data_IF_395671384107
#
_entry.id   IF_395671384107
#
_cell.length_a   1.000
_cell.length_b   1.000
_cell.length_c   1.000
_cell.angle_alpha   90.00
_cell.angle_beta   90.00
_cell.angle_gamma   90.00
#
_symmetry.space_group_name_H-M   'P 1'
#
loop_
_entity.id
_entity.type
_entity.pdbx_description
1 polymer ?
#
# COMPACT_ATOMS: atom_id res chain seq x y z
N UNK A 1 4.77 3.95 -15.60
CA UNK A 1 4.45 3.25 -14.86
C UNK A 1 4.01 1.55 -14.71
N UNK A 2 4.06 0.39 -14.00
CA UNK A 2 4.22 -0.86 -14.13
C UNK A 2 3.72 -0.90 -12.44
N UNK A 3 2.82 -2.34 -12.95
CA UNK A 3 2.06 -2.82 -11.87
C UNK A 3 2.97 -4.42 -11.51
N UNK A 4 3.34 -4.96 -10.27
CA UNK A 4 3.82 -5.91 -10.07
C UNK A 4 3.42 -6.45 -8.96
N UNK A 5 3.43 -8.18 -8.50
CA UNK A 5 3.59 -8.07 -6.69
C UNK A 5 4.68 -7.83 -5.87
N UNK A 6 3.92 -7.10 -4.77
CA UNK A 6 4.99 -6.67 -3.68
C UNK A 6 6.30 -7.96 -3.52
N UNK A 7 7.16 -7.14 -3.55
CA UNK A 7 8.60 -8.30 -2.78
C UNK A 7 8.94 -7.64 -1.14
N UNK A 8 9.39 -8.75 -0.59
CA UNK A 8 9.51 -8.49 1.16
C UNK A 8 10.27 -7.16 1.38
N UNK A 9 11.28 -6.83 0.57
CA UNK A 9 11.52 -5.34 0.69
C UNK A 9 10.77 -4.08 0.06
N UNK A 10 9.33 -4.21 -0.08
CA UNK A 10 8.89 -3.35 -0.33
C UNK A 10 7.89 -3.33 1.16
N UNK A 11 7.60 -4.12 1.40
CA UNK A 11 7.16 -3.70 2.62
C UNK A 11 7.29 -2.48 3.74
N UNK A 12 8.08 -2.28 3.85
CA UNK A 12 8.31 -0.65 4.82
C UNK A 12 8.00 0.56 4.26
N UNK A 13 8.35 0.75 2.53
CA UNK A 13 7.91 1.12 1.63
C UNK A 13 6.34 1.30 1.91
N UNK A 14 5.63 0.72 1.72
CA UNK A 14 4.53 0.33 2.40
C UNK A 14 3.73 1.48 3.04
N UNK A 15 4.52 1.34 4.37
CA UNK A 15 4.06 1.83 5.53
C UNK A 15 4.13 3.32 5.76
N UNK A 16 5.46 3.76 4.54
CA UNK A 16 5.37 5.14 4.47
C UNK A 16 4.18 5.69 3.33
N UNK A 17 4.37 4.89 2.35
CA UNK A 17 2.78 5.31 1.39
C UNK A 17 1.78 5.40 2.24
N UNK A 18 1.21 4.67 3.43
CA UNK A 18 0.05 4.78 4.34
C UNK A 18 0.49 5.80 5.05
N UNK A 19 1.48 5.89 5.58
CA UNK A 19 1.49 7.61 6.46
C UNK A 19 1.35 9.11 5.55
N UNK A 20 1.86 8.83 4.38
CA UNK A 20 1.99 9.78 3.36
C UNK A 20 0.45 9.90 2.59
N UNK A 21 -0.13 8.64 3.04
CA UNK A 21 -1.43 9.01 1.92
C UNK A 21 -2.73 9.66 3.13
N UNK A 22 -2.40 8.79 4.57
CA UNK A 22 -3.25 9.53 5.45
C UNK A 22 -2.76 11.18 6.06
N UNK A 23 -1.66 11.75 5.76
CA UNK A 23 -1.72 13.14 6.11
C UNK A 23 -2.49 14.08 5.56
N UNK A 24 -3.10 14.57 4.19
CA UNK A 24 -3.91 15.42 3.37
C UNK A 24 -5.12 15.33 4.12
N UNK A 25 -5.20 14.25 5.04
CA UNK A 25 -7.27 14.50 5.94
C UNK A 25 -6.83 15.13 7.11
N UNK A 26 -5.42 15.50 7.79
CA UNK A 26 -5.50 16.07 8.82
C UNK A 26 -5.99 17.64 8.58
N UNK A 27 -5.61 18.51 7.28
CA UNK A 27 -6.35 19.66 6.82
C UNK A 27 -7.60 19.24 6.61
N UNK A 28 -8.52 18.51 6.70
CA UNK A 28 -9.81 18.30 6.30
C UNK A 28 -10.84 18.09 7.94
N UNK A 29 -9.69 18.17 8.48
CA UNK A 29 -10.27 17.82 9.71
C UNK A 29 -10.58 16.40 10.35
N UNK A 30 -9.81 15.54 9.72
CA UNK A 30 -9.96 13.98 9.86
C UNK A 30 -8.42 13.56 10.33
N UNK A 31 -8.05 14.14 11.50
CA UNK A 31 -6.62 13.91 11.91
C UNK A 31 -6.93 12.75 12.64
N UNK A 32 -7.73 11.96 12.83
CA UNK A 32 -7.75 10.48 13.29
C UNK A 32 -7.38 9.44 12.11
N UNK A 33 -7.65 10.29 10.71
CA UNK A 33 -6.92 9.28 9.62
C UNK A 33 -5.44 9.37 9.33
N UNK A 34 -4.83 10.64 9.70
CA UNK A 34 -3.07 10.72 9.76
C UNK A 34 -2.99 9.90 10.69
N UNK A 35 -3.01 9.83 11.93
CA UNK A 35 -2.92 9.33 12.96
C UNK A 35 -2.94 7.50 13.27
N UNK A 36 -3.57 7.10 12.18
CA UNK A 36 -4.06 5.86 12.31
C UNK A 36 -2.42 5.21 12.03
N UNK A 37 -2.39 4.39 12.65
CA UNK A 37 -0.76 3.00 12.43
C UNK A 37 -0.82 2.11 11.22
N UNK A 38 -0.32 2.19 10.46
CA UNK A 38 -0.14 1.75 8.56
C UNK A 38 0.32 0.04 9.33
N UNK A 39 -0.62 -1.03 8.62
CA UNK A 39 -0.41 -1.96 8.37
C UNK A 39 0.58 -2.77 8.72
N UNK A 40 0.71 -3.20 10.04
CA UNK A 40 1.85 -4.27 10.80
C UNK A 40 2.41 -4.99 9.03
N UNK A 41 4.27 -4.85 9.89
CA UNK A 41 4.36 -5.63 8.57
C UNK A 41 4.37 -7.74 7.92
N UNK A 42 3.74 -7.82 9.53
CA UNK A 42 4.08 -9.37 9.69
C UNK A 42 2.19 -9.54 8.53
N UNK A 43 1.42 -8.35 8.48
CA UNK A 43 0.14 -8.24 8.05
C UNK A 43 0.52 -8.17 6.77
N UNK A 44 1.32 -7.25 6.22
CA UNK A 44 1.97 -7.00 4.52
C UNK A 44 2.24 -8.14 4.32
N UNK A 45 2.94 -9.17 4.63
CA UNK A 45 4.30 -10.24 4.79
C UNK A 45 3.03 -11.39 4.10
N UNK A 46 1.52 -11.17 5.08
CA UNK A 46 0.71 -12.55 4.84
C UNK A 46 0.03 -12.16 3.74
N UNK A 47 -0.06 -10.74 3.18
CA UNK A 47 -0.80 -10.49 2.04
C UNK A 47 0.21 -10.69 0.82
N UNK A 48 1.43 -10.32 0.84
CA UNK A 48 2.55 -10.92 0.11
C UNK A 48 2.57 -12.52 -0.25
N UNK A 49 2.53 -13.23 0.23
CA UNK A 49 3.08 -14.81 0.92
C UNK A 49 1.79 -15.19 -0.07
N UNK A 50 0.56 -14.81 0.28
CA UNK A 50 -0.81 -15.11 -0.66
C UNK A 50 -0.98 -15.12 -1.66
N UNK A 51 0.20 -13.93 -2.38
CA UNK A 51 0.15 -13.00 -3.46
C UNK A 51 -0.97 -12.39 -4.14
N UNK A 52 -1.54 -11.12 -2.77
CA UNK A 52 -2.76 -10.48 -3.07
C UNK A 52 -2.18 -9.26 -2.30
N UNK A 53 -0.61 -8.83 -2.91
CA UNK A 53 -0.72 -7.33 -2.28
C UNK A 53 0.34 -7.02 -3.68
N UNK A 54 0.14 -6.28 -4.33
CA UNK A 54 0.59 -5.35 -5.42
C UNK A 54 1.15 -4.28 -5.49
N UNK A 55 2.10 -3.44 -5.90
CA UNK A 55 2.68 -2.26 -6.06
C UNK A 55 2.90 -1.71 -7.75
N UNK A 56 2.64 -0.27 -7.60
CA UNK A 56 2.83 0.36 -8.46
C UNK A 56 3.74 0.89 -8.77
N UNK A 57 4.65 1.00 -9.87
CA UNK A 57 6.07 1.28 -9.45
C UNK A 57 6.53 2.62 -11.12
N UNK A 58 7.32 3.33 -11.27
CA UNK A 58 7.35 4.26 -12.27
C UNK A 58 8.94 3.93 -12.75
N UNK A 59 9.27 3.05 -13.53
CA UNK A 59 10.63 2.69 -14.09
C UNK A 59 11.61 3.77 -14.61
N UNK A 60 10.57 5.01 -15.03
CA UNK A 60 11.41 6.09 -15.66
C UNK A 60 11.06 7.45 -14.48
N UNK A 61 10.79 7.36 -13.30
CA UNK A 61 10.69 8.25 -12.16
C UNK A 61 12.58 8.09 -11.91
N UNK A 62 12.76 9.12 -10.90
CA UNK A 62 14.11 9.37 -10.13
C UNK A 62 14.00 8.24 -9.33
N UNK A 63 12.66 7.92 -8.75
CA UNK A 63 12.68 7.20 -7.19
C UNK A 63 12.80 5.50 -8.27
N UNK A 64 12.97 5.03 -9.38
CA UNK A 64 13.07 4.15 -9.96
C UNK A 64 12.13 2.86 -9.65
N UNK A 65 12.53 1.79 -9.12
CA UNK A 65 11.29 0.99 -9.34
C UNK A 65 11.18 0.75 -7.22
N UNK A 66 10.57 2.04 -6.87
CA UNK A 66 9.97 2.18 -5.72
C UNK A 66 9.05 2.01 -5.94
N UNK A 67 7.60 1.78 -4.91
CA UNK A 67 6.82 1.63 -4.99
C UNK A 67 6.02 3.62 -4.47
N UNK A 68 4.70 3.74 -5.51
CA UNK A 68 4.37 5.23 -5.58
C UNK A 68 2.89 4.71 -4.85
N UNK A 69 2.57 3.67 -4.93
CA UNK A 69 1.10 3.30 -4.62
C UNK A 69 0.86 1.62 -4.04
N UNK A 70 0.22 0.76 -3.39
CA UNK A 70 -0.50 -0.65 -3.57
C UNK A 70 -1.76 -0.65 -3.26
N UNK A 71 -1.81 -2.06 -3.51
CA UNK A 71 -3.18 -2.48 -3.37
C UNK A 71 -2.99 -4.15 -2.58
N UNK A 72 -3.96 -4.23 -1.37
CA UNK A 72 -4.66 -5.08 -1.07
C UNK A 72 -5.08 -5.85 -1.05
N UNK A 73 -5.76 -6.87 -1.53
CA UNK A 73 -6.82 -7.56 -1.54
C UNK A 73 -7.33 -8.97 -0.63
N UNK A 74 -8.48 -9.44 -0.51
CA UNK A 74 -8.55 -10.66 -0.01
C UNK A 74 -9.92 -11.32 -0.84
N UNK A 75 -9.83 -12.45 -0.83
CA UNK A 75 -11.32 -13.34 -1.35
C UNK A 75 -12.78 -12.83 -0.68
N UNK A 76 -13.37 -12.57 -1.36
CA UNK A 76 -15.03 -12.09 -0.39
C UNK A 76 -16.02 -12.83 -1.30
N UNK A 77 -16.58 -14.01 -1.01
CA UNK A 77 -17.33 -14.89 -1.88
C UNK A 77 -17.00 -15.13 -2.95
N UNK A 78 -17.40 -14.94 -4.21
CA UNK A 78 -16.89 -15.46 -5.56
C UNK A 78 -16.12 -14.42 -6.18
N UNK A 79 -15.44 -13.09 -5.05
CA UNK A 79 -15.18 -12.03 -6.23
C UNK A 79 -13.69 -12.07 -5.28
N UNK A 80 -12.77 -11.09 -5.41
CA UNK A 80 -11.34 -10.23 -5.01
C UNK A 80 -11.81 -8.75 -4.61
N UNK A 81 -12.33 -8.85 -3.48
CA UNK A 81 -12.21 -7.47 -2.55
C UNK A 81 -10.94 -6.90 -2.72
N UNK A 82 -11.07 -5.04 -3.12
CA UNK A 82 -9.82 -4.17 -2.69
C UNK A 82 -10.30 -4.00 -1.05
N UNK A 83 -9.61 -4.66 -0.31
CA UNK A 83 -9.33 -4.20 0.98
C UNK A 83 -8.60 -2.82 1.15
N UNK A 84 -7.51 -2.60 0.55
CA UNK A 84 -6.81 -1.16 0.81
C UNK A 84 -6.13 -0.61 -0.32
N UNK A 85 -6.34 0.74 -1.15
CA UNK A 85 -5.51 1.10 -1.85
C UNK A 85 -5.30 2.40 -1.26
N UNK A 86 -3.68 2.74 -1.49
CA UNK A 86 -2.84 3.86 -1.01
C UNK A 86 -2.04 4.12 -1.96
N UNK A 87 -1.76 5.51 -1.64
CA UNK A 87 -0.76 6.28 -3.02
C UNK A 87 0.00 7.45 -2.27
N UNK A 88 1.22 7.60 -2.80
CA UNK A 88 1.95 8.82 -2.33
C UNK A 88 2.80 10.24 -2.96
#
# INVERSE_FOLDING_TARGET
MRIRSARRSDLPVLQDIERAAGEPFRALGMAFVADDDPPPLDLLESYRQAGRCWVATDPLSATGDRPLGYVLADPVDDALHIEQVSVD
#
